data_IF_681544283682
#
_entry.id   IF_681544283682
#
_cell.length_a   1.000
_cell.length_b   1.000
_cell.length_c   1.000
_cell.angle_alpha   90.00
_cell.angle_beta   90.00
_cell.angle_gamma   90.00
#
_symmetry.space_group_name_H-M   'P 1'
#
loop_
_entity.id
_entity.type
_entity.pdbx_description
1 polymer ?
#
# COMPACT_ATOMS: atom_id res chain seq x y z
N UNK A 1 6.76 34.31 4.02
CA UNK A 1 5.88 32.87 4.13
C UNK A 1 4.69 32.84 4.96
N UNK A 2 3.05 32.88 4.63
CA UNK A 2 2.06 32.48 5.66
C UNK A 2 2.37 31.13 4.80
N UNK A 3 2.24 30.54 6.71
CA UNK A 3 1.88 28.87 6.37
C UNK A 3 0.29 29.10 6.36
N UNK A 4 0.01 28.69 5.31
CA UNK A 4 -1.31 28.46 5.48
C UNK A 4 -1.61 27.01 5.87
N UNK A 5 -2.65 26.81 7.15
CA UNK A 5 -2.96 25.06 7.29
C UNK A 5 -3.98 25.13 6.77
N UNK A 6 -3.57 24.50 5.09
CA UNK A 6 -4.72 23.75 4.09
C UNK A 6 -5.02 22.15 3.90
N UNK A 7 -6.17 21.77 4.24
CA UNK A 7 -6.32 20.55 4.02
C UNK A 7 -4.90 19.57 2.94
N UNK A 8 -4.39 20.34 2.47
CA UNK A 8 -3.94 20.00 1.45
C UNK A 8 -1.92 19.97 1.80
N UNK A 9 -1.71 20.77 2.95
CA UNK A 9 -0.81 20.43 3.94
C UNK A 9 -0.69 19.55 4.98
N UNK A 10 -1.80 19.34 5.48
CA UNK A 10 -2.27 18.32 6.25
C UNK A 10 -2.33 16.92 5.65
N UNK A 11 -2.65 16.52 4.51
CA UNK A 11 -1.95 15.44 3.41
C UNK A 11 -0.96 15.36 3.27
N UNK A 12 -0.32 16.60 3.16
CA UNK A 12 1.39 16.04 2.67
C UNK A 12 2.24 15.28 3.91
N UNK A 13 1.48 16.15 5.07
CA UNK A 13 2.58 15.87 6.36
C UNK A 13 2.06 14.20 6.67
N UNK A 14 1.23 13.69 6.42
CA UNK A 14 0.46 12.82 6.40
C UNK A 14 1.30 11.22 5.56
N UNK A 15 1.55 11.98 4.58
CA UNK A 15 2.19 11.45 3.41
C UNK A 15 3.65 11.32 3.78
N UNK A 16 4.33 12.13 4.47
CA UNK A 16 5.78 11.64 4.93
C UNK A 16 5.41 10.98 6.29
N UNK A 17 4.29 10.86 7.02
CA UNK A 17 4.07 9.91 8.26
C UNK A 17 3.92 8.38 7.41
N UNK A 18 3.22 8.33 6.54
CA UNK A 18 3.20 7.34 6.10
C UNK A 18 4.43 6.52 5.78
N UNK A 19 5.44 7.24 4.85
CA UNK A 19 6.85 6.93 4.56
C UNK A 19 7.61 6.13 5.49
N UNK A 20 7.74 7.24 6.47
CA UNK A 20 8.06 7.11 7.76
C UNK A 20 7.81 5.68 8.78
N UNK A 21 6.48 5.12 8.80
CA UNK A 21 5.84 3.97 9.01
C UNK A 21 5.86 2.82 8.26
N UNK A 22 6.15 3.19 6.92
CA UNK A 22 6.45 1.99 5.69
C UNK A 22 8.37 1.49 6.37
N UNK A 23 9.14 2.25 6.43
CA UNK A 23 10.68 2.70 6.22
C UNK A 23 11.06 2.38 7.55
N UNK A 24 10.28 2.89 8.88
CA UNK A 24 10.82 2.56 10.01
C UNK A 24 11.95 3.57 10.59
N UNK A 25 12.01 4.80 9.63
CA UNK A 25 13.32 5.67 9.27
C UNK A 25 12.49 6.88 10.01
N UNK A 26 13.60 7.99 10.28
CA UNK A 26 13.25 9.27 10.43
C UNK A 26 13.29 10.22 9.23
N UNK A 27 12.49 11.22 8.89
CA UNK A 27 12.22 11.44 7.55
C UNK A 27 13.72 12.00 7.00
N UNK A 28 14.46 13.04 7.96
CA UNK A 28 15.84 13.73 7.75
C UNK A 28 16.64 12.71 8.84
N UNK A 29 17.39 12.07 7.78
CA UNK A 29 18.70 11.62 8.28
C UNK A 29 20.42 11.58 8.13
N UNK A 30 20.66 12.87 8.75
CA UNK A 30 21.84 13.07 8.48
C UNK A 30 23.35 12.09 8.49
N UNK A 31 23.13 11.17 8.93
CA UNK A 31 24.12 10.06 9.61
C UNK A 31 24.21 9.23 8.24
N UNK A 32 22.99 9.30 6.97
CA UNK A 32 23.60 8.60 5.80
C UNK A 32 23.54 9.30 4.42
N UNK A 33 24.50 8.22 3.66
CA UNK A 33 24.87 9.23 2.14
C UNK A 33 23.56 10.10 1.62
N UNK A 34 24.04 11.14 1.46
CA UNK A 34 23.63 12.35 0.32
C UNK A 34 21.73 12.04 0.32
N UNK A 35 21.98 11.06 -0.48
CA UNK A 35 20.92 10.70 -1.95
C UNK A 35 19.91 9.56 -0.94
N UNK A 36 20.01 9.53 0.47
CA UNK A 36 19.23 8.74 1.54
C UNK A 36 19.06 9.42 2.57
N UNK A 37 19.73 10.87 3.01
CA UNK A 37 19.43 11.94 4.28
C UNK A 37 17.80 11.75 3.61
N UNK A 38 17.24 12.21 2.49
CA UNK A 38 15.45 12.60 2.55
C UNK A 38 14.82 11.49 2.44
N UNK A 39 14.02 11.16 3.37
CA UNK A 39 13.30 10.08 3.43
C UNK A 39 12.65 10.07 2.12
N UNK A 40 11.22 10.82 2.00
CA UNK A 40 10.46 11.00 0.27
C UNK A 40 11.07 10.64 -0.51
N UNK A 41 12.48 11.47 -0.60
CA UNK A 41 13.14 11.41 -2.23
C UNK A 41 13.99 10.06 -2.18
N UNK A 42 14.50 9.46 -1.81
CA UNK A 42 15.07 7.87 -1.55
C UNK A 42 13.46 7.44 -1.87
N UNK A 43 13.10 7.11 -0.78
CA UNK A 43 12.17 5.83 -0.92
C UNK A 43 11.24 5.75 -2.47
N UNK A 44 10.68 7.31 -2.96
CA UNK A 44 10.37 7.54 -4.28
C UNK A 44 10.82 7.01 -4.95
N UNK A 45 12.16 7.04 -5.01
CA UNK A 45 13.20 6.52 -6.13
C UNK A 45 13.42 4.89 -5.71
N UNK A 46 13.91 5.03 -5.03
CA UNK A 46 13.57 3.41 -4.71
C UNK A 46 12.22 2.24 -5.91
N UNK A 47 10.90 2.87 -5.09
CA UNK A 47 9.94 2.60 -5.97
C UNK A 47 9.52 2.60 -7.20
N UNK A 48 9.88 3.58 -7.85
CA UNK A 48 10.51 3.80 -9.16
C UNK A 48 11.24 3.13 -9.82
N UNK A 49 12.16 2.61 -9.33
CA UNK A 49 13.08 1.77 -9.59
C UNK A 49 12.58 0.09 -9.80
N UNK A 50 11.70 -0.31 -9.16
CA UNK A 50 10.92 -1.57 -8.45
C UNK A 50 11.68 -1.61 -7.28
N UNK A 51 12.46 -1.48 -6.58
CA UNK A 51 12.93 -1.88 -5.31
C UNK A 51 12.35 -1.05 -4.24
N UNK A 52 10.88 -2.22 -4.38
CA UNK A 52 10.25 -1.32 -3.10
C UNK A 52 10.73 -2.04 -1.79
N UNK A 53 10.76 -3.44 -1.81
CA UNK A 53 10.84 -4.13 -0.83
C UNK A 53 12.25 -3.56 -0.05
N UNK A 54 13.09 -3.21 -1.04
CA UNK A 54 14.34 -2.71 -0.13
C UNK A 54 13.97 -1.00 0.87
N UNK A 55 12.97 -0.58 0.57
CA UNK A 55 12.96 0.44 1.35
C UNK A 55 11.47 -0.30 3.14
N UNK A 56 11.32 -0.99 2.37
CA UNK A 56 10.62 -1.12 3.90
C UNK A 56 11.08 -2.14 5.15
N UNK A 57 10.20 -1.27 6.03
CA UNK A 57 10.91 -1.88 7.41
C UNK A 57 11.38 -3.41 7.58
N UNK A 58 12.71 -3.53 8.14
CA UNK A 58 13.17 -4.98 7.57
C UNK A 58 12.84 -5.51 9.09
N UNK A 59 12.14 -5.41 9.76
CA UNK A 59 11.57 -5.70 11.22
C UNK A 59 10.38 -6.84 11.10
N UNK A 60 9.61 -6.78 9.91
CA UNK A 60 8.53 -7.10 9.04
C UNK A 60 8.91 -8.47 8.81
N UNK A 61 9.88 -8.58 8.66
CA UNK A 61 10.69 -10.39 8.37
C UNK A 61 9.56 -10.55 7.01
N UNK A 62 9.30 -10.19 6.47
CA UNK A 62 8.33 -10.78 5.42
C UNK A 62 6.87 -10.78 5.53
N UNK A 63 6.64 -10.46 6.86
CA UNK A 63 5.41 -10.80 7.28
C UNK A 63 3.83 -9.25 6.82
N UNK A 64 4.64 -9.31 5.61
CA UNK A 64 3.66 -8.45 4.46
C UNK A 64 3.12 -8.72 3.95
N UNK A 65 1.83 -8.40 2.78
CA UNK A 65 1.77 -8.46 1.39
C UNK A 65 2.39 -6.91 0.19
N UNK A 66 3.37 -7.66 -0.45
CA UNK A 66 4.01 -7.23 -1.64
C UNK A 66 2.72 -5.98 -2.42
N UNK A 67 1.81 -6.38 -2.48
CA UNK A 67 0.53 -5.71 -3.14
C UNK A 67 0.24 -4.71 -2.22
N UNK A 68 0.08 -4.95 -1.12
CA UNK A 68 -0.41 -4.16 -0.10
C UNK A 68 0.43 -3.06 0.52
N UNK A 69 1.68 -3.27 -0.05
CA UNK A 69 2.58 -2.52 0.18
C UNK A 69 2.90 -1.52 -1.03
N UNK A 70 2.57 -1.70 -1.91
CA UNK A 70 2.26 -1.47 -2.93
C UNK A 70 1.32 -0.31 -3.53
N UNK A 71 0.31 -0.82 -2.35
CA UNK A 71 -0.81 0.40 -2.58
C UNK A 71 -0.60 1.71 -1.57
N UNK A 72 0.00 1.01 -0.42
CA UNK A 72 0.35 2.26 0.90
C UNK A 72 1.34 2.85 0.21
N UNK A 73 2.58 2.58 -0.66
CA UNK A 73 3.36 3.52 -1.29
C UNK A 73 3.10 4.09 -2.12
N UNK A 74 1.80 4.02 -2.90
CA UNK A 74 1.18 4.87 -4.32
C UNK A 74 0.57 6.35 -3.53
N UNK A 75 -0.14 5.36 -2.10
CA UNK A 75 -0.92 6.59 -1.61
C UNK A 75 0.13 8.16 -1.50
N UNK A 76 0.90 6.77 -0.58
CA UNK A 76 2.19 7.71 0.28
C UNK A 76 2.66 8.69 -1.14
N UNK A 77 3.06 8.24 -1.99
CA UNK A 77 3.77 9.32 -3.28
C UNK A 77 2.58 10.46 -3.93
N UNK A 78 1.30 10.14 -3.96
CA UNK A 78 0.63 10.85 -4.32
C UNK A 78 0.26 12.27 -2.95
N UNK A 79 0.19 11.75 -1.71
CA UNK A 79 0.34 12.70 -0.84
C UNK A 79 1.34 13.67 -0.71
N UNK A 80 2.32 12.98 -0.92
CA UNK A 80 3.82 14.39 -0.69
C UNK A 80 4.09 14.89 -2.64
N UNK A 81 3.12 14.66 -3.10
CA UNK A 81 3.45 15.70 -4.41
C UNK A 81 3.50 17.19 -4.31
N UNK A 82 4.39 17.66 -5.30
CA UNK A 82 4.95 19.13 -5.31
C UNK A 82 3.58 20.27 -4.63
N UNK A 83 3.04 19.95 -5.91
CA UNK A 83 1.93 20.86 -5.71
C UNK A 83 0.44 20.38 -5.82
N UNK A 84 0.31 21.06 -4.47
CA UNK A 84 -0.77 20.76 -3.39
C UNK A 84 -2.70 20.58 -3.98
N UNK A 85 -2.34 20.50 -5.53
CA UNK A 85 -4.01 19.97 -6.01
C UNK A 85 -3.32 18.95 -6.62
N UNK A 86 -2.40 18.24 -6.92
CA UNK A 86 -1.99 16.80 -7.36
C UNK A 86 -2.41 15.62 -6.15
N UNK A 87 -2.25 16.24 -4.91
CA UNK A 87 -2.51 15.40 -3.68
C UNK A 87 -4.15 15.33 -3.14
N UNK A 88 -4.66 13.89 -3.13
CA UNK A 88 -5.42 13.02 -3.35
C UNK A 88 -6.27 13.91 -1.24
N UNK A 89 -7.66 13.72 -2.06
CA UNK A 89 -8.72 14.24 -0.37
C UNK A 89 -8.16 13.07 0.75
N UNK A 90 -8.04 13.92 1.91
CA UNK A 90 -8.44 12.51 3.05
C UNK A 90 -9.18 11.61 2.74
N UNK A 91 -10.05 11.70 2.24
CA UNK A 91 -11.45 10.54 1.95
C UNK A 91 -10.44 9.49 1.40
N UNK A 92 -9.77 9.94 -0.23
CA UNK A 92 -9.54 9.55 -1.16
C UNK A 92 -8.09 8.43 -0.47
N UNK A 93 -7.42 9.09 0.50
CA UNK A 93 -6.26 8.72 1.23
C UNK A 93 -6.95 7.27 2.18
N UNK A 94 -7.99 7.42 2.85
CA UNK A 94 -8.58 6.18 3.43
C UNK A 94 -8.83 5.50 2.35
N UNK A 95 -9.32 5.74 1.68
CA UNK A 95 -10.08 4.40 0.89
C UNK A 95 -8.97 3.64 0.13
N UNK A 96 -7.43 4.58 -0.15
CA UNK A 96 -6.83 3.67 -0.93
C UNK A 96 -6.02 3.17 0.76
N UNK A 97 -5.86 3.25 1.78
CA UNK A 97 -5.28 2.58 3.19
C UNK A 97 -6.26 1.21 3.22
N UNK A 98 -7.60 1.63 3.24
CA UNK A 98 -8.22 0.57 3.11
C UNK A 98 -8.27 -0.44 2.28
N UNK A 99 -7.70 -0.31 0.93
CA UNK A 99 -7.39 -1.51 0.28
C UNK A 99 -6.19 -2.52 0.48
N UNK A 100 -5.45 -1.34 0.91
CA UNK A 100 -3.80 -1.56 1.08
C UNK A 100 -4.65 -2.79 2.37
N UNK A 101 -4.92 -2.53 3.61
CA UNK A 101 -5.63 -3.63 4.49
C UNK A 101 -5.96 -4.81 3.93
N UNK A 102 -7.32 -4.70 2.94
CA UNK A 102 -7.61 -5.74 2.93
C UNK A 102 -6.80 -6.76 1.55
N UNK A 103 -5.76 -6.36 0.88
CA UNK A 103 -4.85 -7.02 0.70
C UNK A 103 -4.04 -7.62 1.39
N UNK A 104 -3.60 -6.98 2.40
CA UNK A 104 -2.88 -7.74 3.23
C UNK A 104 -4.00 -8.63 4.09
N UNK A 105 -5.07 -8.35 4.24
CA UNK A 105 -5.61 -9.97 5.00
C UNK A 105 -6.11 -10.95 4.50
N UNK A 106 -6.34 -10.64 3.25
CA UNK A 106 -6.70 -11.58 1.99
C UNK A 106 -5.41 -12.26 2.25
N UNK A 107 -3.75 -12.08 2.52
CA UNK A 107 -2.52 -12.95 2.07
C UNK A 107 -2.69 -13.69 3.79
N UNK A 108 -2.73 -12.61 4.69
CA UNK A 108 -2.66 -13.66 6.23
C UNK A 108 -3.78 -14.84 6.46
N UNK A 109 -5.06 -14.85 5.73
CA UNK A 109 -5.83 -15.79 5.16
C UNK A 109 -5.53 -17.01 4.64
N UNK A 110 -4.27 -16.56 3.10
CA UNK A 110 -4.13 -17.74 2.31
C UNK A 110 -2.89 -18.26 3.51
N UNK A 111 -2.18 -17.68 4.51
CA UNK A 111 -1.03 -18.04 4.89
C UNK A 111 -1.65 -19.13 5.91
N UNK A 112 -2.52 -18.59 6.64
CA UNK A 112 -3.03 -19.76 8.08
C UNK A 112 -4.11 -20.84 7.25
N UNK A 113 -4.42 -20.56 5.92
CA UNK A 113 -4.87 -21.95 5.33
C UNK A 113 -3.80 -23.16 4.96
N UNK A 114 -2.62 -22.23 4.53
CA UNK A 114 -1.93 -23.42 4.58
C UNK A 114 -0.96 -24.44 5.56
N UNK A 115 -1.20 -23.25 6.52
CA UNK A 115 -0.39 -23.54 8.00
C UNK A 115 -1.76 -24.94 8.45
N UNK A 116 -2.95 -25.12 8.58
CA UNK A 116 -3.89 -25.49 8.97
C UNK A 116 -3.93 -26.99 8.20
N UNK A 117 -3.46 -27.05 6.83
CA UNK A 117 -3.19 -28.70 6.01
C UNK A 117 -2.32 -29.15 6.15
N UNK A 118 -1.52 -28.58 6.68
CA UNK A 118 0.19 -29.64 7.44
C UNK A 118 -0.18 -31.01 7.85
N UNK A 119 -1.28 -31.90 8.38
CA UNK A 119 -0.79 -32.89 9.06
C UNK A 119 -1.84 -34.08 8.57
N UNK A 120 -1.84 -34.31 7.49
CA UNK A 120 -2.77 -35.29 6.47
C UNK A 120 -1.59 -36.19 5.98
N UNK A 121 -0.61 -37.18 6.40
CA UNK A 121 0.06 -38.37 5.68
C UNK A 121 -0.61 -38.71 4.51
N UNK A 122 0.14 -38.73 3.32
CA UNK A 122 -0.34 -39.37 2.30
C UNK A 122 -0.43 -40.67 2.48
N UNK A 123 -0.84 -41.63 2.77
CA UNK A 123 -1.57 -43.01 2.46
C UNK A 123 -1.97 -43.14 1.15
N UNK A 124 -1.21 -43.72 -0.09
CA UNK A 124 -1.40 -44.12 -1.58
C UNK A 124 -3.01 -44.31 -2.38
N UNK A 125 -3.04 -43.70 -3.11
CA UNK A 125 -4.47 -44.33 -4.00
C UNK A 125 -4.73 -43.37 -5.30
N UNK A 126 -3.90 -43.45 -6.57
CA UNK A 126 -4.57 -43.67 -7.86
C UNK A 126 -5.50 -42.30 -8.42
N UNK A 127 -5.16 -41.56 -8.85
CA UNK A 127 -5.65 -41.28 -10.21
C UNK A 127 -6.98 -40.45 -10.62
N UNK A 128 -7.19 -38.60 -10.87
CA UNK A 128 -7.51 -38.77 -12.23
C UNK A 128 -7.51 -36.87 -12.14
N UNK A 129 -6.84 -36.58 -13.39
CA UNK A 129 -7.70 -35.29 -14.50
C UNK A 129 -8.26 -34.29 -13.75
N UNK A 130 -8.04 -33.09 -13.63
CA UNK A 130 -7.60 -32.12 -14.71
C UNK A 130 -7.96 -30.87 -14.05
N UNK A 131 -7.13 -29.59 -14.87
CA UNK A 131 -6.94 -28.70 -15.79
C UNK A 131 -5.85 -27.88 -16.05
N UNK A 132 -4.86 -28.08 -16.61
CA UNK A 132 -3.97 -27.22 -17.27
C UNK A 132 -5.04 -26.22 -18.42
N UNK A 133 -5.45 -25.42 -17.98
CA UNK A 133 -5.65 -24.06 -18.98
C UNK A 133 -6.11 -22.44 -18.28
N UNK A 134 -5.41 -21.61 -18.49
CA UNK A 134 -5.88 -20.56 -19.27
C UNK A 134 -6.63 -19.50 -18.41
N UNK A 135 -5.31 -18.65 -17.79
CA UNK A 135 -5.97 -17.45 -17.66
C UNK A 135 -4.45 -16.13 -17.45
N UNK A 136 -3.57 -15.97 -18.57
CA UNK A 136 -2.69 -15.12 -19.01
C UNK A 136 -3.14 -14.59 -20.14
N UNK A 137 -4.57 -13.91 -20.39
CA UNK A 137 -4.49 -12.70 -21.16
C UNK A 137 -5.35 -11.54 -20.38
N UNK A 138 -4.88 -10.43 -19.82
CA UNK A 138 -5.29 -9.54 -19.54
C UNK A 138 -4.29 -8.01 -19.28
N UNK A 139 -2.99 -8.12 -19.48
CA UNK A 139 -2.18 -7.09 -19.53
C UNK A 139 -2.49 -6.11 -21.04
N UNK A 140 -3.25 -5.70 -21.36
CA UNK A 140 -3.15 -4.19 -22.02
C UNK A 140 -4.45 -3.55 -22.01
N UNK A 141 -4.95 -2.18 -21.86
CA UNK A 141 -6.47 -1.13 -21.68
C UNK A 141 -6.95 -1.44 -20.28
N UNK A 142 -6.17 -0.53 -19.38
CA UNK A 142 -7.22 0.23 -18.75
C UNK A 142 -6.38 1.53 -18.82
N UNK A 143 -6.06 2.12 -19.54
CA UNK A 143 -6.28 4.21 -19.27
C UNK A 143 -7.09 4.83 -18.35
N UNK A 144 -6.38 4.71 -17.21
CA UNK A 144 -7.15 5.05 -16.05
C UNK A 144 -7.92 6.76 -16.69
N UNK A 145 -9.22 6.63 -16.90
CA UNK A 145 -9.28 8.19 -17.11
C UNK A 145 -10.59 8.36 -15.64
N UNK A 146 -9.49 9.86 -15.11
CA UNK A 146 -10.27 10.32 -13.58
C UNK A 146 -11.26 11.14 -14.14
N UNK A 147 -12.68 10.49 -13.90
CA UNK A 147 -13.64 10.58 -13.79
C UNK A 147 -14.17 11.78 -12.62
N UNK A 148 -13.94 13.29 -12.96
CA UNK A 148 -14.75 14.05 -12.18
C UNK A 148 -15.69 13.71 -11.84
N UNK A 149 -16.11 13.80 -10.59
CA UNK A 149 -17.92 13.12 -9.96
C UNK A 149 -18.34 13.72 -8.97
N UNK A 150 -18.47 14.90 -9.22
CA UNK A 150 -19.83 15.78 -8.36
C UNK A 150 -20.78 15.06 -8.05
N UNK A 151 -20.92 14.45 -6.65
CA UNK A 151 -22.22 13.48 -6.44
C UNK A 151 -21.84 13.04 -4.89
N UNK A 152 -22.17 14.08 -4.25
CA UNK A 152 -23.33 13.64 -2.48
C UNK A 152 -23.41 12.42 -1.78
N UNK A 153 -22.34 13.05 -0.46
CA UNK A 153 -21.71 12.25 0.09
C UNK A 153 -23.22 11.57 1.02
N UNK A 154 -22.93 10.48 0.69
CA UNK A 154 -23.66 9.40 1.84
C UNK A 154 -22.84 9.05 2.95
N UNK A 155 -22.87 9.31 4.11
CA UNK A 155 -22.22 9.32 5.23
C UNK A 155 -22.13 7.93 5.67
N UNK A 156 -21.54 6.93 5.37
CA UNK A 156 -21.65 5.89 6.05
C UNK A 156 -21.17 5.56 7.52
N UNK A 157 -22.00 5.53 8.21
CA UNK A 157 -22.21 5.70 10.20
C UNK A 157 -21.57 4.00 10.78
N UNK A 158 -20.01 4.26 10.48
CA UNK A 158 -19.37 3.04 11.20
C UNK A 158 -19.78 3.10 12.67
N UNK A 159 -20.38 1.88 13.46
CA UNK A 159 -20.65 1.87 14.56
C UNK A 159 -19.09 1.08 14.70
N UNK A 160 -18.62 1.92 15.68
CA UNK A 160 -17.18 1.12 16.87
C UNK A 160 -18.29 0.66 17.87
N UNK A 161 -18.19 -0.64 17.71
CA UNK A 161 -18.70 -1.01 19.63
C UNK A 161 -17.26 -1.37 20.09
N UNK A 162 -16.79 -0.37 21.41
CA UNK A 162 -15.58 -0.80 21.67
C UNK A 162 -16.37 -1.58 23.13
N UNK A 163 -15.75 -2.96 23.48
CA UNK A 163 -15.69 -3.73 24.86
C UNK A 163 -15.45 -3.15 25.46
#
# INVERSE_FOLDING_TARGET
>A
MRQQLTQSSDVYSFGVVLLEVLCARPVINPALPRDQVNLPEWALERKRRGLLETVVDRRLDGGYDLESVRQLAEVAEKCVADEGRDRPSIGQVLWHLETALQLHQAHLQSSSASAAAGDLEPSDGASASNSIRRAEEAAETAGVTYGDGHGDGEAVELRVEVL
#
